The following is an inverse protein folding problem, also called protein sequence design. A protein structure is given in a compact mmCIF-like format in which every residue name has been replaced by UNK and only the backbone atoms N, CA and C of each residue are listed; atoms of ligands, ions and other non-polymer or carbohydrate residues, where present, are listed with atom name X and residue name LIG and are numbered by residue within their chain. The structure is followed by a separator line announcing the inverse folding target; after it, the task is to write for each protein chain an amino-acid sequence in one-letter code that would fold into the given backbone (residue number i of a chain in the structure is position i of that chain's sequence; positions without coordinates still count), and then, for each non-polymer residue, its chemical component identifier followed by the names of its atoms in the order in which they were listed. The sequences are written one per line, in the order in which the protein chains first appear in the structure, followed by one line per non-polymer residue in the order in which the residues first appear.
data_IF_571094766519
#
_entry.id   IF_571094766519
#
_cell.length_a   1.000
_cell.length_b   1.000
_cell.length_c   1.000
_cell.angle_alpha   90.00
_cell.angle_beta   90.00
_cell.angle_gamma   90.00
#
_symmetry.space_group_name_H-M   'P 1'
#
loop_
_entity.id
_entity.type
_entity.pdbx_description
1 polymer ?
#
# COMPACT_ATOMS: atom_id res chain seq x y z
N UNK A 1 19.22 1.83 17.30
CA UNK A 1 17.87 1.74 17.41
C UNK A 1 17.89 0.20 16.63
N UNK A 2 17.63 -0.76 17.23
CA UNK A 2 17.81 -2.30 16.87
C UNK A 2 16.63 -2.58 16.09
N UNK A 3 16.72 -2.03 15.06
CA UNK A 3 15.46 -2.81 13.69
C UNK A 3 16.22 -3.88 13.17
N UNK A 4 15.66 -4.92 12.77
CA UNK A 4 15.60 -6.12 11.57
C UNK A 4 15.73 -6.03 10.91
N UNK A 5 16.16 -5.44 10.00
CA UNK A 5 15.81 -5.74 8.30
C UNK A 5 16.15 -6.67 8.21
N UNK A 6 15.16 -7.00 6.83
CA UNK A 6 14.46 -8.04 6.26
C UNK A 6 15.43 -8.06 5.04
N UNK A 7 16.72 -9.26 4.18
CA UNK A 7 16.60 -9.23 2.98
C UNK A 7 15.61 -8.97 2.20
N UNK A 8 16.41 -7.99 1.06
CA UNK A 8 14.88 -7.57 0.36
C UNK A 8 15.91 -7.80 -0.93
N UNK A 9 14.90 -8.41 -2.25
CA UNK A 9 15.70 -8.42 -3.55
C UNK A 9 15.74 -7.35 -4.28
N UNK A 10 16.67 -6.91 -4.84
CA UNK A 10 17.24 -5.73 -5.90
C UNK A 10 16.63 -5.73 -7.23
N UNK A 11 16.07 -4.44 -7.41
CA UNK A 11 14.67 -4.16 -7.92
C UNK A 11 13.46 -4.37 -8.39
N UNK A 12 12.73 -5.05 -7.59
CA UNK A 12 11.46 -5.54 -6.83
C UNK A 12 10.48 -4.14 -5.73
N UNK A 13 9.86 -3.18 -6.49
CA UNK A 13 9.22 -1.96 -6.46
C UNK A 13 7.88 -2.74 -6.30
N UNK A 14 7.66 -4.12 -6.54
CA UNK A 14 6.05 -4.62 -6.40
C UNK A 14 5.71 -5.37 -5.01
N UNK A 15 7.29 -5.60 -4.96
CA UNK A 15 7.14 -6.04 -3.12
C UNK A 15 6.79 -5.06 -2.42
N UNK A 16 7.43 -4.12 -2.78
CA UNK A 16 6.89 -2.84 -1.41
C UNK A 16 5.22 -2.45 -1.08
N UNK A 17 4.91 -2.96 0.16
CA UNK A 17 3.33 -2.81 0.63
C UNK A 17 2.47 -1.63 0.39
N UNK A 18 3.40 -0.10 0.46
CA UNK A 18 3.13 0.98 0.10
C UNK A 18 2.87 1.27 -1.24
N UNK A 19 3.25 0.48 -2.10
CA UNK A 19 3.08 0.35 -3.83
C UNK A 19 1.65 -0.03 -3.43
N UNK A 20 1.46 -0.98 -3.11
CA UNK A 20 0.23 -1.40 -2.88
C UNK A 20 -0.90 -1.10 -2.72
N UNK A 21 -0.55 -0.15 -1.77
CA UNK A 21 -1.67 0.73 -0.93
C UNK A 21 -1.98 1.62 -1.65
N UNK A 22 -1.21 2.23 -2.32
CA UNK A 22 -1.45 3.46 -3.19
C UNK A 22 -2.22 2.98 -4.64
N UNK A 23 -1.84 1.53 -4.99
CA UNK A 23 -2.43 0.95 -6.21
C UNK A 23 -4.10 0.89 -5.58
N UNK A 24 -4.31 0.70 -4.33
CA UNK A 24 -5.85 0.31 -3.97
C UNK A 24 -6.48 1.43 -3.42
N UNK A 25 -5.58 2.86 -3.21
CA UNK A 25 -6.22 3.96 -3.16
C UNK A 25 -6.81 4.72 -4.17
N UNK A 26 -5.90 4.70 -5.28
CA UNK A 26 -6.26 4.98 -6.66
C UNK A 26 -7.44 4.16 -7.39
N UNK A 27 -7.45 2.36 -7.02
CA UNK A 27 -8.51 1.73 -7.47
C UNK A 27 -9.68 2.58 -6.91
N UNK A 28 -9.97 2.84 -5.45
CA UNK A 28 -11.02 3.20 -4.64
C UNK A 28 -11.47 4.31 -5.29
N UNK A 29 -10.44 5.70 -5.68
CA UNK A 29 -10.97 6.71 -6.17
C UNK A 29 -11.15 6.75 -7.57
N UNK A 30 -10.84 5.50 -8.85
CA UNK A 30 -11.18 5.85 -9.81
C UNK A 30 -12.59 6.03 -10.21
N UNK A 31 -13.24 7.09 -10.81
CA UNK A 31 -14.33 6.89 -11.17
C UNK A 31 -15.37 7.93 -10.20
N UNK A 32 -14.60 8.40 -9.28
CA UNK A 32 -15.11 9.19 -8.52
C UNK A 32 -14.95 10.86 -8.88
N UNK A 33 -15.88 11.39 -9.16
CA UNK A 33 -15.87 12.92 -9.30
C UNK A 33 -15.36 13.56 -8.08
N UNK A 34 -14.15 14.54 -7.83
CA UNK A 34 -13.45 15.30 -7.16
C UNK A 34 -13.47 16.74 -8.09
N UNK A 35 -13.81 17.52 -7.31
CA UNK A 35 -13.36 18.99 -8.08
C UNK A 35 -12.34 19.66 -7.07
N UNK A 36 -11.90 19.50 -6.33
CA UNK A 36 -11.23 19.98 -5.41
C UNK A 36 -10.51 19.11 -3.86
N UNK A 37 -9.12 19.93 -3.70
CA UNK A 37 -7.89 19.87 -3.27
C UNK A 37 -8.39 19.17 -1.63
N UNK A 38 -9.34 19.82 -1.20
CA UNK A 38 -10.15 19.22 0.00
C UNK A 38 -11.44 18.03 0.02
N UNK A 39 -11.55 17.90 -0.92
CA UNK A 39 -12.53 16.96 -1.46
C UNK A 39 -11.78 15.67 -1.72
N UNK A 40 -10.59 15.68 -1.99
CA UNK A 40 -9.95 14.75 -2.54
C UNK A 40 -9.14 13.97 -1.12
N UNK A 41 -8.52 14.80 -0.37
CA UNK A 41 -8.05 14.35 1.03
C UNK A 41 -9.06 13.66 1.59
N UNK A 42 -10.67 14.40 1.90
CA UNK A 42 -11.20 13.73 2.65
C UNK A 42 -11.31 12.63 2.41
N UNK A 43 -11.86 12.11 0.89
CA UNK A 43 -12.06 10.82 0.36
C UNK A 43 -10.52 9.87 0.51
N UNK A 44 -9.32 10.32 0.44
CA UNK A 44 -8.35 9.57 0.70
C UNK A 44 -8.30 9.15 2.33
N UNK A 45 -8.81 10.29 3.16
CA UNK A 45 -8.59 9.71 4.35
C UNK A 45 -9.96 8.75 4.64
N UNK A 46 -10.69 8.40 3.92
CA UNK A 46 -11.70 7.95 4.58
C UNK A 46 -11.50 6.44 4.00
N UNK A 47 -11.13 6.70 2.69
CA UNK A 47 -10.58 4.87 2.02
C UNK A 47 -9.49 4.48 3.30
N UNK A 48 -8.19 5.36 2.91
CA UNK A 48 -7.24 4.94 4.55
C UNK A 48 -8.03 4.14 5.18
N UNK A 49 -9.09 4.98 6.15
CA UNK A 49 -9.29 4.48 7.16
C UNK A 49 -9.93 2.84 7.26
N UNK A 50 -10.33 2.75 5.86
CA UNK A 50 -10.93 1.35 5.88
C UNK A 50 -9.76 0.29 4.94
N UNK A 51 -8.67 0.50 5.36
CA UNK A 51 -7.46 -0.27 5.07
C UNK A 51 -6.78 -1.46 5.64
N UNK A 52 -7.03 -1.25 7.36
CA UNK A 52 -6.49 -1.68 8.24
C UNK A 52 -5.97 -3.12 7.88
N UNK A 53 -7.28 -3.83 7.34
CA UNK A 53 -6.64 -5.59 7.23
C UNK A 53 -6.30 -5.97 5.66
N UNK A 54 -6.52 -4.67 4.66
CA UNK A 54 -5.36 -5.30 3.25
C UNK A 54 -4.14 -4.84 4.50
N UNK A 55 -3.88 -3.65 4.53
CA UNK A 55 -2.57 -3.25 5.06
C UNK A 55 -1.90 -4.19 5.64
N UNK A 56 -2.31 -5.14 6.70
CA UNK A 56 -2.13 -6.38 7.84
C UNK A 56 -1.56 -7.24 6.80
N UNK A 57 -2.90 -7.56 6.05
CA UNK A 57 -2.27 -9.11 5.00
C UNK A 57 -1.13 -8.54 3.99
N UNK A 58 -0.71 -7.11 3.29
CA UNK A 58 0.21 -6.69 2.78
C UNK A 58 1.55 -7.36 3.30
N UNK A 59 1.52 -6.58 4.46
CA UNK A 59 3.32 -7.29 5.24
C UNK A 59 3.45 -8.53 6.11
N UNK A 60 2.41 -9.13 6.24
CA UNK A 60 1.71 -10.49 6.49
C UNK A 60 2.70 -11.45 5.15
N UNK A 61 2.11 -11.18 4.27
CA UNK A 61 3.04 -11.89 2.99
C UNK A 61 3.62 -11.09 2.51
N UNK A 62 4.28 -9.91 2.61
CA UNK A 62 5.59 -9.52 2.30
C UNK A 62 6.83 -10.32 2.02
N UNK A 63 7.27 -11.30 3.09
CA UNK A 63 8.40 -11.95 3.49
C UNK A 63 8.28 -12.72 2.50
N UNK A 64 6.93 -13.76 1.85
CA UNK A 64 6.83 -14.90 1.11
C UNK A 64 6.66 -13.98 0.01
N UNK A 65 6.78 -12.72 -0.46
CA UNK A 65 7.08 -12.34 -1.83
C UNK A 65 8.16 -11.93 -2.42
N UNK A 66 8.97 -11.56 -0.82
CA UNK A 66 10.68 -11.44 -1.27
C UNK A 66 11.15 -12.52 -1.57
N UNK A 67 10.91 -13.99 -0.77
CA UNK A 67 11.55 -14.49 -1.04
C UNK A 67 11.29 -15.74 -2.61
N UNK A 68 10.19 -14.94 -3.03
CA UNK A 68 10.16 -16.18 -3.94
C UNK A 68 10.38 -15.09 -5.44
N UNK A 69 10.83 -14.57 -4.99
CA UNK A 69 12.01 -13.15 -5.85
C UNK A 69 13.19 -13.89 -6.23
N UNK A 70 13.88 -14.20 -4.76
CA UNK A 70 15.10 -14.61 -4.91
C UNK A 70 15.30 -15.78 -5.46
#
# INVERSE_FOLDING_TARGET
NGIIMMDWPVFSPDANPIENVWSYLKMKLKGKRVFTFKQLCIKIKTIWRSLPEYAENLVKNMQKRCQAII
#
